data_IF_245283013524
#
_entry.id   IF_245283013524
#
_cell.length_a   1.000
_cell.length_b   1.000
_cell.length_c   1.000
_cell.angle_alpha   90.00
_cell.angle_beta   90.00
_cell.angle_gamma   90.00
#
_symmetry.space_group_name_H-M   'P 1'
#
loop_
_entity.id
_entity.type
_entity.pdbx_description
1 polymer ?
#
# COMPACT_ATOMS: atom_id res chain seq x y z
N UNK A 1 -34.22 -10.17 -23.46
CA UNK A 1 -33.40 -9.16 -22.61
C UNK A 1 -32.49 -10.02 -22.63
N UNK A 2 -31.32 -9.72 -22.62
CA UNK A 2 -30.15 -10.57 -22.31
C UNK A 2 -29.08 -9.83 -21.67
N UNK A 3 -28.55 -11.05 -20.40
CA UNK A 3 -27.99 -10.52 -19.07
C UNK A 3 -26.38 -10.45 -20.17
N UNK A 4 -25.30 -9.41 -19.18
CA UNK A 4 -24.18 -9.31 -19.36
C UNK A 4 -23.70 -10.37 -18.53
N UNK A 5 -22.32 -11.47 -19.58
CA UNK A 5 -21.82 -12.36 -19.08
C UNK A 5 -20.84 -12.49 -17.82
N UNK A 6 -20.09 -10.94 -17.57
CA UNK A 6 -19.62 -10.55 -17.03
C UNK A 6 -20.42 -10.41 -16.08
N UNK A 7 -21.28 -9.08 -15.66
CA UNK A 7 -21.93 -8.14 -14.41
C UNK A 7 -23.45 -8.77 -14.06
N UNK A 8 -24.02 -10.10 -14.86
CA UNK A 8 -25.33 -10.55 -15.19
C UNK A 8 -26.43 -9.17 -15.05
N UNK A 9 -26.20 -8.11 -15.17
CA UNK A 9 -27.39 -7.34 -15.34
C UNK A 9 -28.09 -7.29 -16.38
N UNK A 10 -29.24 -6.37 -16.33
CA UNK A 10 -29.94 -6.68 -17.39
C UNK A 10 -29.70 -6.01 -18.83
N UNK A 11 -29.26 -6.10 -20.37
CA UNK A 11 -29.04 -5.37 -21.21
C UNK A 11 -29.91 -4.94 -22.07
N UNK A 12 -29.99 -3.79 -22.67
CA UNK A 12 -31.04 -3.37 -23.75
C UNK A 12 -30.88 -3.71 -25.19
N UNK A 13 -29.27 -4.43 -25.72
CA UNK A 13 -29.22 -4.78 -26.75
C UNK A 13 -28.72 -6.56 -26.37
N UNK A 14 -30.31 -6.71 -27.60
CA UNK A 14 -29.85 -8.21 -28.18
C UNK A 14 -28.54 -7.76 -29.57
N UNK A 15 -27.43 -7.88 -29.14
CA UNK A 15 -26.07 -7.78 -29.82
C UNK A 15 -25.12 -8.49 -29.89
N UNK A 16 -24.41 -9.52 -30.81
CA UNK A 16 -23.28 -10.49 -30.62
C UNK A 16 -22.42 -10.28 -29.24
N UNK A 17 -22.50 -9.38 -28.71
CA UNK A 17 -21.82 -8.97 -27.77
C UNK A 17 -21.67 -9.63 -26.34
N UNK A 18 -20.61 -10.22 -25.77
CA UNK A 18 -21.25 -10.66 -24.29
C UNK A 18 -21.09 -9.96 -23.31
N UNK A 19 -20.53 -9.02 -23.42
CA UNK A 19 -20.90 -7.61 -22.14
C UNK A 19 -21.68 -6.15 -22.77
N UNK A 20 -21.69 -5.80 -21.36
CA UNK A 20 -22.47 -4.39 -21.69
C UNK A 20 -20.98 -3.26 -22.02
N UNK A 21 -22.09 -2.19 -22.00
CA UNK A 21 -21.16 -1.47 -22.55
C UNK A 21 -20.04 -0.86 -21.53
N UNK A 22 -20.56 -0.75 -20.29
CA UNK A 22 -19.72 -0.53 -19.21
C UNK A 22 -18.35 -1.17 -18.65
N UNK A 23 -18.72 -2.57 -18.38
CA UNK A 23 -17.88 -3.93 -18.89
C UNK A 23 -16.76 -3.94 -19.81
N UNK A 24 -17.93 -3.29 -21.05
CA UNK A 24 -16.51 -3.28 -22.00
C UNK A 24 -15.40 -1.94 -22.02
N UNK A 25 -15.77 -0.81 -21.47
CA UNK A 25 -15.26 0.18 -21.00
C UNK A 25 -14.36 -0.07 -19.73
N UNK A 26 -14.85 -0.91 -18.83
CA UNK A 26 -13.97 -1.09 -17.74
C UNK A 26 -12.74 -2.26 -18.20
N UNK A 27 -13.13 -3.16 -19.02
CA UNK A 27 -12.24 -3.89 -19.17
C UNK A 27 -11.02 -3.64 -20.41
N UNK A 28 -11.25 -2.56 -21.00
CA UNK A 28 -10.66 -1.78 -22.23
C UNK A 28 -9.71 -0.69 -21.25
N UNK A 29 -10.15 -0.16 -20.45
CA UNK A 29 -9.58 0.62 -19.16
C UNK A 29 -8.13 -0.23 -18.68
N UNK A 30 -8.75 -1.67 -18.72
CA UNK A 30 -7.40 -2.36 -17.78
C UNK A 30 -6.54 -3.05 -18.36
N UNK A 31 -7.00 -3.34 -19.66
CA UNK A 31 -6.20 -3.35 -21.20
C UNK A 31 -4.78 -2.46 -20.83
N UNK A 32 -5.43 -1.55 -20.90
CA UNK A 32 -4.50 0.02 -21.23
C UNK A 32 -3.62 0.05 -19.93
N UNK A 33 -3.96 -0.27 -18.95
CA UNK A 33 -3.31 0.12 -17.45
C UNK A 33 -2.47 -1.20 -17.17
N UNK A 34 -2.74 -2.29 -17.68
CA UNK A 34 -2.07 -3.40 -17.42
C UNK A 34 -0.86 -3.20 -18.45
N UNK A 35 -0.37 -2.27 -19.46
CA UNK A 35 0.33 -2.42 -20.18
C UNK A 35 1.49 -1.00 -19.63
N UNK A 36 0.57 -0.07 -20.05
CA UNK A 36 0.86 1.33 -19.63
C UNK A 36 1.53 1.77 -18.75
N UNK A 37 0.91 1.21 -16.97
CA UNK A 37 1.03 1.58 -16.03
C UNK A 37 1.95 0.13 -15.17
N UNK A 38 1.17 -0.57 -14.97
CA UNK A 38 1.31 -1.74 -14.61
C UNK A 38 2.28 -3.04 -14.73
N UNK A 39 2.82 -3.20 -15.77
CA UNK A 39 4.26 -4.05 -16.82
C UNK A 39 5.47 -3.14 -16.45
N UNK A 40 5.37 -1.93 -16.81
CA UNK A 40 6.29 -0.62 -16.34
C UNK A 40 7.25 -0.83 -15.59
N UNK A 41 5.81 -0.09 -14.04
CA UNK A 41 6.02 -0.22 -12.60
C UNK A 41 7.06 -1.52 -11.77
N UNK A 42 6.12 -2.67 -12.38
CA UNK A 42 6.36 -4.30 -12.15
C UNK A 42 7.91 -4.18 -12.42
N UNK A 43 8.10 -3.90 -13.70
CA UNK A 43 9.62 -4.12 -14.32
C UNK A 43 10.63 -3.54 -13.22
N UNK A 44 10.31 -2.09 -12.70
CA UNK A 44 11.25 -1.14 -11.86
C UNK A 44 11.17 -1.88 -10.44
N UNK A 45 10.28 -2.74 -10.15
CA UNK A 45 10.38 -3.46 -8.86
C UNK A 45 11.14 -4.55 -8.93
N UNK A 46 10.56 -5.18 -10.07
CA UNK A 46 11.81 -6.63 -10.11
C UNK A 46 12.92 -6.38 -10.40
N UNK A 47 13.76 -5.37 -10.90
CA UNK A 47 14.96 -4.91 -11.18
C UNK A 47 15.79 -4.18 -9.49
N UNK A 48 14.73 -3.94 -8.96
CA UNK A 48 14.68 -3.18 -7.51
C UNK A 48 15.58 -1.15 -7.64
N UNK A 49 14.93 -1.14 -8.93
CA UNK A 49 14.95 0.29 -9.14
C UNK A 49 13.93 0.82 -8.44
N UNK A 50 13.11 0.44 -7.81
CA UNK A 50 11.59 1.39 -7.48
C UNK A 50 11.71 0.30 -5.97
N UNK A 51 11.34 0.58 -5.13
CA UNK A 51 10.94 0.19 -3.68
C UNK A 51 9.41 0.20 -3.59
N UNK A 52 8.26 -0.42 -3.04
CA UNK A 52 7.28 0.03 -2.36
C UNK A 52 7.04 -0.53 -1.32
N UNK A 53 6.61 0.44 0.07
CA UNK A 53 6.70 0.29 1.17
C UNK A 53 8.03 0.72 1.58
N UNK A 54 8.30 1.13 3.07
CA UNK A 54 8.63 1.55 3.86
C UNK A 54 10.16 0.17 3.95
N UNK A 55 11.57 0.64 3.74
CA UNK A 55 12.71 -0.39 3.67
C UNK A 55 12.22 -1.26 5.33
N UNK A 56 12.02 -2.36 5.24
CA UNK A 56 11.76 -3.00 6.27
C UNK A 56 13.68 -3.51 6.85
N UNK A 57 14.18 -3.16 8.43
CA UNK A 57 15.48 -3.90 8.24
C UNK A 57 15.56 -5.18 8.07
N UNK A 58 15.72 -6.34 7.58
CA UNK A 58 15.80 -7.20 7.33
C UNK A 58 17.18 -7.83 8.18
N UNK A 59 16.92 -9.00 8.92
CA UNK A 59 17.76 -9.45 10.19
C UNK A 59 19.24 -9.74 9.25
N UNK A 60 20.45 -9.49 9.86
CA UNK A 60 21.77 -9.92 9.08
C UNK A 60 21.90 -11.66 8.52
N UNK A 61 21.32 -11.96 7.54
CA UNK A 61 21.16 -13.28 7.67
C UNK A 61 22.53 -13.37 6.66
N UNK A 62 23.10 -14.23 6.77
CA UNK A 62 24.78 -13.68 5.48
C UNK A 62 24.79 -14.30 4.22
N UNK A 63 23.64 -14.89 3.44
CA UNK A 63 23.15 -14.73 2.32
C UNK A 63 22.59 -13.56 1.45
N UNK A 64 23.16 -13.52 0.49
CA UNK A 64 22.82 -12.06 0.09
C UNK A 64 21.89 -12.14 -1.12
N UNK A 65 21.19 -11.28 -0.76
CA UNK A 65 19.93 -11.44 -1.37
C UNK A 65 19.60 -11.40 -3.14
N UNK A 66 18.72 -12.49 -3.99
CA UNK A 66 19.29 -12.43 -4.85
C UNK A 66 18.77 -11.11 -5.65
N UNK A 67 19.56 -11.40 -6.79
CA UNK A 67 19.58 -9.86 -7.74
C UNK A 67 18.00 -9.42 -7.98
N UNK A 68 17.04 -9.87 -7.87
CA UNK A 68 15.98 -9.81 -8.42
C UNK A 68 14.74 -10.13 -7.46
N UNK A 69 13.64 -9.36 -7.73
CA UNK A 69 12.06 -9.52 -7.17
C UNK A 69 11.82 -10.91 -8.07
N UNK A 70 11.75 -12.05 -7.17
CA UNK A 70 11.34 -12.72 -7.68
C UNK A 70 9.37 -13.19 -7.65
N UNK A 71 8.93 -12.37 -6.86
CA UNK A 71 7.66 -12.20 -6.83
C UNK A 71 6.92 -10.90 -7.99
N UNK A 72 7.69 -10.06 -8.01
CA UNK A 72 7.77 -9.48 -9.03
C UNK A 72 7.84 -9.92 -10.46
N UNK A 73 8.43 -10.63 -10.61
CA UNK A 73 8.28 -11.64 -12.08
C UNK A 73 7.84 -12.36 -12.08
N UNK A 74 7.07 -12.97 -11.56
CA UNK A 74 5.94 -14.05 -11.47
C UNK A 74 4.92 -13.30 -12.16
N UNK A 75 4.48 -11.61 -11.23
CA UNK A 75 3.22 -11.29 -11.90
C UNK A 75 3.87 -10.59 -13.29
N UNK A 76 4.98 -10.55 -13.74
CA UNK A 76 5.52 -9.62 -15.15
C UNK A 76 4.88 -11.08 -16.10
N UNK A 77 5.35 -12.43 -15.82
CA UNK A 77 5.41 -13.19 -16.55
C UNK A 77 3.42 -13.87 -16.88
N UNK A 78 2.71 -13.71 -15.97
CA UNK A 78 1.38 -14.20 -15.73
C UNK A 78 0.93 -13.03 -16.47
N UNK A 79 0.71 -11.74 -16.55
CA UNK A 79 0.66 -10.65 -17.55
C UNK A 79 1.21 -10.38 -19.01
N UNK A 80 2.07 -11.02 -19.18
CA UNK A 80 3.12 -11.19 -20.67
C UNK A 80 2.60 -12.15 -21.18
N UNK A 81 1.88 -13.50 -20.47
CA UNK A 81 1.27 -14.48 -20.63
C UNK A 81 0.07 -14.37 -21.54
N UNK A 82 -0.75 -13.52 -21.01
CA UNK A 82 -2.10 -12.91 -21.26
C UNK A 82 -2.30 -12.44 -21.89
N UNK A 83 -1.35 -10.74 -22.43
CA UNK A 83 -1.20 -10.04 -23.40
C UNK A 83 -0.97 -11.02 -24.40
N UNK A 84 -0.04 -12.04 -24.92
CA UNK A 84 0.24 -13.21 -26.29
C UNK A 84 -0.46 -13.85 -26.61
N UNK A 85 -1.47 -14.43 -25.24
CA UNK A 85 -2.82 -15.45 -25.92
C UNK A 85 -3.70 -14.60 -26.28
N UNK A 86 -3.86 -13.08 -26.07
CA UNK A 86 -4.68 -12.15 -26.54
C UNK A 86 -4.84 -11.92 -27.49
N UNK A 87 -3.38 -11.42 -27.98
CA UNK A 87 -2.78 -10.97 -29.11
C UNK A 87 -2.80 -12.29 -30.03
N UNK A 88 -2.38 -13.53 -29.91
CA UNK A 88 -2.85 -14.59 -30.34
C UNK A 88 -4.27 -15.08 -31.05
N UNK A 89 -5.38 -14.07 -30.39
CA UNK A 89 -6.97 -14.54 -30.01
C UNK A 89 -6.72 -13.57 -31.43
N UNK A 90 -6.18 -12.02 -31.66
CA UNK A 90 -6.91 -11.57 -32.50
C UNK A 90 -6.12 -12.42 -33.88
N UNK A 91 -5.07 -12.56 -33.78
CA UNK A 91 -4.64 -13.01 -35.04
C UNK A 91 -3.12 -13.79 -34.55
N UNK A 92 -2.99 -15.82 -35.33
CA UNK A 92 -2.10 -16.08 -35.14
C UNK A 92 -0.83 -16.10 -35.06
N UNK A 93 -0.34 -14.95 -35.68
CA UNK A 93 1.05 -14.37 -35.96
C UNK A 93 1.06 -13.81 -35.17
N UNK A 94 0.72 -13.01 -33.96
CA UNK A 94 1.04 -12.35 -32.61
C UNK A 94 1.32 -13.23 -31.71
N UNK A 95 0.68 -14.27 -31.41
CA UNK A 95 1.03 -15.26 -30.36
C UNK A 95 3.06 -15.11 -29.80
N UNK A 96 3.93 -14.87 -30.73
CA UNK A 96 5.03 -15.17 -30.39
C UNK A 96 5.85 -13.16 -30.10
N UNK A 97 4.66 -12.39 -30.30
CA UNK A 97 5.08 -11.32 -29.72
C UNK A 97 5.43 -11.27 -28.39
N UNK A 98 6.56 -9.95 -28.13
CA UNK A 98 6.82 -9.81 -26.88
C UNK A 98 5.69 -9.08 -26.11
N UNK A 99 5.24 -8.34 -25.09
CA UNK A 99 4.83 -7.42 -24.17
C UNK A 99 4.26 -6.40 -24.93
N UNK A 100 4.88 -5.95 -25.36
CA UNK A 100 5.22 -4.44 -25.43
C UNK A 100 4.28 -4.82 -27.44
N UNK A 101 4.75 -5.61 -27.94
CA UNK A 101 4.10 -5.51 -28.89
C UNK A 101 2.58 -5.85 -29.33
N UNK A 102 2.73 -7.19 -28.26
CA UNK A 102 1.44 -7.63 -28.18
C UNK A 102 0.39 -6.78 -27.68
N UNK A 103 0.51 -5.98 -26.70
CA UNK A 103 -0.22 -4.80 -25.82
C UNK A 103 -0.51 -3.56 -27.25
N UNK A 104 0.11 -3.40 -28.11
CA UNK A 104 0.37 -2.50 -29.55
C UNK A 104 -0.75 -2.94 -30.22
N UNK A 105 -0.39 -4.52 -30.62
CA UNK A 105 -1.79 -5.53 -31.25
C UNK A 105 -2.99 -5.03 -30.38
N UNK A 106 -3.31 -5.67 -29.70
CA UNK A 106 -4.53 -5.41 -28.60
C UNK A 106 -5.24 -4.35 -28.75
N UNK A 107 -4.40 -2.69 -28.47
CA UNK A 107 -4.76 -1.57 -28.17
C UNK A 107 -5.24 -1.28 -30.18
N UNK A 108 -4.54 -1.91 -31.12
CA UNK A 108 -4.69 -1.25 -32.11
C UNK A 108 -6.28 -1.86 -32.84
N UNK A 109 -6.36 -3.21 -32.40
CA UNK A 109 -7.95 -3.96 -32.36
C UNK A 109 -8.80 -4.18 -31.54
N UNK A 110 -8.89 -2.69 -30.88
CA UNK A 110 -9.78 -2.34 -29.75
C UNK A 110 -10.97 -3.51 -30.09
N UNK A 111 -11.63 -2.89 -31.00
CA UNK A 111 -13.33 -3.71 -31.32
C UNK A 111 -13.04 -4.91 -31.40
N UNK A 112 -12.08 -5.66 -32.28
CA UNK A 112 -12.45 -7.33 -31.75
C UNK A 112 -12.12 -8.08 -30.48
N UNK A 113 -11.19 -7.11 -29.77
CA UNK A 113 -11.22 -7.81 -28.33
C UNK A 113 -12.36 -7.78 -27.76
N UNK A 114 -13.01 -6.71 -28.00
CA UNK A 114 -14.05 -6.29 -26.99
C UNK A 114 -15.26 -7.12 -27.62
N UNK A 115 -14.97 -7.39 -28.88
CA UNK A 115 -16.28 -8.29 -29.25
C UNK A 115 -16.19 -10.00 -29.36
N UNK A 116 -14.79 -10.36 -29.16
CA UNK A 116 -14.80 -11.99 -29.35
C UNK A 116 -15.97 -12.85 -28.22
N UNK A 117 -16.07 -14.01 -28.38
CA UNK A 117 -17.10 -14.89 -28.22
C UNK A 117 -16.35 -15.32 -26.54
N UNK A 118 -15.16 -14.71 -26.42
CA UNK A 118 -14.37 -15.17 -24.77
C UNK A 118 -13.94 -13.65 -24.39
N UNK A 119 -14.85 -13.24 -24.78
CA UNK A 119 -14.14 -11.67 -24.16
C UNK A 119 -14.61 -11.38 -22.67
N UNK A 120 -15.78 -11.82 -21.91
CA UNK A 120 -16.33 -12.47 -20.77
C UNK A 120 -15.03 -13.19 -19.90
N UNK A 121 -14.99 -14.28 -20.30
CA UNK A 121 -13.65 -15.33 -19.52
C UNK A 121 -12.57 -14.29 -19.56
N UNK A 122 -12.27 -13.38 -20.49
CA UNK A 122 -11.27 -13.13 -20.96
C UNK A 122 -10.89 -11.57 -19.99
N UNK A 123 -12.11 -11.03 -19.76
CA UNK A 123 -12.29 -10.08 -18.75
C UNK A 123 -12.02 -10.77 -17.16
N UNK A 124 -12.99 -11.74 -16.80
CA UNK A 124 -12.49 -12.27 -15.33
C UNK A 124 -11.14 -12.40 -15.14
N UNK A 125 -9.87 -13.32 -16.63
CA UNK A 125 -9.12 -12.85 -16.20
C UNK A 125 -7.76 -12.08 -16.06
N UNK A 126 -8.35 -11.31 -16.91
CA UNK A 126 -7.64 -10.05 -16.29
C UNK A 126 -8.26 -8.98 -15.24
N UNK A 127 -9.20 -9.40 -14.55
CA UNK A 127 -9.48 -8.96 -13.22
C UNK A 127 -8.35 -9.31 -12.21
N UNK A 128 -8.63 -10.79 -12.09
CA UNK A 128 -7.29 -11.89 -10.98
C UNK A 128 -6.06 -11.05 -11.58
N UNK A 129 -5.49 -10.85 -12.14
CA UNK A 129 -4.40 -10.57 -12.69
C UNK A 129 -4.34 -8.95 -12.51
N UNK A 130 -4.71 -8.33 -12.59
CA UNK A 130 -4.86 -6.73 -12.09
C UNK A 130 -4.61 -6.33 -10.80
N UNK A 131 -5.60 -7.15 -10.19
CA UNK A 131 -6.07 -7.21 -8.36
C UNK A 131 -4.98 -7.61 -7.81
N UNK A 132 -4.05 -8.56 -8.45
CA UNK A 132 -2.54 -8.90 -8.20
C UNK A 132 -1.67 -8.05 -8.25
N UNK A 133 -1.57 -7.64 -9.34
CA UNK A 133 -0.59 -6.23 -9.58
C UNK A 133 -0.94 -5.17 -8.86
N UNK A 134 -2.40 -4.87 -8.39
CA UNK A 134 -2.17 -3.83 -7.79
C UNK A 134 -1.87 -3.96 -6.22
N UNK A 135 -2.26 -5.60 -5.77
CA UNK A 135 -1.76 -5.77 -4.50
C UNK A 135 -0.25 -5.43 -4.54
N UNK A 136 0.47 -5.65 -5.24
CA UNK A 136 2.15 -6.08 -5.35
C UNK A 136 2.63 -3.91 -5.48
N UNK A 137 1.53 -3.80 -5.74
CA UNK A 137 1.76 -2.39 -6.27
C UNK A 137 1.51 -1.22 -5.52
N UNK A 138 0.41 -0.98 -4.66
CA UNK A 138 -0.19 -1.25 -3.71
C UNK A 138 1.00 -1.27 -2.29
N UNK A 139 1.27 -0.48 -1.18
CA UNK A 139 1.94 -0.80 -0.63
C UNK A 139 1.08 -1.00 0.63
N UNK A 140 0.97 -1.85 1.51
CA UNK A 140 0.68 -2.26 2.80
C UNK A 140 1.19 -1.19 3.99
N UNK A 141 -0.06 0.05 3.91
CA UNK A 141 0.01 1.12 4.52
C UNK A 141 0.21 0.48 6.06
N UNK A 142 1.67 0.70 6.14
CA UNK A 142 2.39 1.32 7.89
C UNK A 142 1.34 1.10 9.16
N UNK A 143 0.69 0.31 9.59
CA UNK A 143 -0.09 -0.10 10.57
C UNK A 143 0.29 0.90 11.98
N UNK A 144 0.37 1.84 12.03
CA UNK A 144 0.57 2.54 13.23
C UNK A 144 -0.45 2.63 15.02
N UNK A 145 -0.11 2.72 15.92
CA UNK A 145 -0.77 3.10 17.07
C UNK A 145 -1.29 4.38 16.91
N UNK A 146 -2.78 4.40 16.43
CA UNK A 146 -3.67 6.00 16.40
C UNK A 146 -3.80 6.08 18.38
N UNK A 147 -4.03 5.94 19.07
CA UNK A 147 -4.08 6.07 20.48
C UNK A 147 -4.81 4.25 21.05
N UNK A 148 -5.98 4.96 22.13
CA UNK A 148 -6.91 4.29 23.38
C UNK A 148 -8.30 4.25 22.69
N UNK A 149 -8.59 3.59 22.57
CA UNK A 149 -10.45 3.35 22.52
C UNK A 149 -10.77 4.12 23.50
N UNK A 150 -11.73 5.11 23.25
CA UNK A 150 -12.38 5.80 24.73
C UNK A 150 -13.63 5.25 25.44
N UNK A 151 -14.27 4.02 24.19
CA UNK A 151 -15.44 2.78 25.49
C UNK A 151 -14.68 2.15 25.50
N UNK A 152 -13.92 1.09 24.97
CA UNK A 152 -13.11 -0.12 25.59
C UNK A 152 -11.55 -0.24 26.19
N UNK A 153 -11.16 0.97 26.04
CA UNK A 153 -9.51 1.20 26.21
C UNK A 153 -8.98 0.05 25.66
N UNK A 154 -9.58 -0.11 24.97
CA UNK A 154 -8.27 -0.97 23.66
C UNK A 154 -7.11 -0.27 23.07
N UNK A 155 -6.54 -0.57 22.23
CA UNK A 155 -5.20 -0.03 21.95
C UNK A 155 -5.91 -0.22 20.00
N UNK A 156 -5.91 1.41 19.40
CA UNK A 156 -6.49 1.44 17.87
C UNK A 156 -5.04 1.77 17.27
N UNK A 157 -4.93 0.35 15.91
CA UNK A 157 -4.42 0.74 15.13
C UNK A 157 -4.74 1.31 13.74
N UNK A 158 -4.18 2.12 12.77
CA UNK A 158 -4.50 2.31 11.43
C UNK A 158 -4.03 3.10 10.83
N UNK A 159 -3.44 3.51 9.22
CA UNK A 159 -2.43 4.31 8.29
C UNK A 159 -2.73 5.62 9.47
N UNK A 160 -1.40 5.95 8.91
CA UNK A 160 -0.75 7.16 9.16
C UNK A 160 -1.85 8.70 9.01
N UNK A 161 -2.33 8.33 7.95
CA UNK A 161 -3.59 9.03 7.17
C UNK A 161 -4.88 8.84 7.25
N UNK A 162 -4.99 7.83 8.15
CA UNK A 162 -6.53 7.25 8.74
C UNK A 162 -7.57 8.58 8.77
N UNK A 163 -8.87 8.58 8.27
CA UNK A 163 -9.75 9.58 8.79
C UNK A 163 -10.45 8.75 9.81
N UNK A 164 -11.11 7.38 9.91
CA UNK A 164 -11.60 6.95 10.94
C UNK A 164 -11.03 5.94 11.54
N UNK A 165 -11.49 5.26 12.28
CA UNK A 165 -11.05 3.59 13.06
C UNK A 165 -12.06 3.29 14.20
N UNK A 166 -11.99 2.12 13.38
CA UNK A 166 -12.88 1.10 14.12
C UNK A 166 -12.57 -0.18 15.46
N UNK A 167 -12.96 -0.25 16.46
CA UNK A 167 -12.33 -0.68 17.68
C UNK A 167 -13.02 -2.07 17.22
N UNK A 168 -11.66 -2.68 17.04
CA UNK A 168 -12.09 -4.51 17.13
C UNK A 168 -12.73 -5.12 18.33
N UNK A 169 -12.85 -4.66 19.69
CA UNK A 169 -12.92 -5.13 20.75
C UNK A 169 -14.92 -4.34 20.77
N UNK A 170 -14.95 -3.40 20.90
CA UNK A 170 -16.31 -2.84 21.11
C UNK A 170 -17.22 -2.23 19.54
N UNK A 171 -16.31 -2.64 18.38
CA UNK A 171 -17.17 -2.35 17.41
C UNK A 171 -17.39 -0.59 16.72
N UNK A 172 -17.05 0.04 18.33
CA UNK A 172 -17.17 1.76 18.08
C UNK A 172 -16.45 2.04 17.03
N UNK A 173 -16.86 3.33 16.15
CA UNK A 173 -15.80 4.28 15.59
C UNK A 173 -15.98 5.11 15.44
N UNK A 174 -14.55 5.53 15.55
CA UNK A 174 -13.69 7.26 16.16
C UNK A 174 -13.15 7.56 14.82
N UNK A 175 -13.44 8.96 14.99
CA UNK A 175 -12.66 9.70 14.15
C UNK A 175 -10.93 9.41 14.28
N UNK A 176 -10.27 8.82 13.41
CA UNK A 176 -8.68 8.90 13.63
C UNK A 176 -8.10 10.03 14.18
N UNK A 177 -8.37 11.39 13.72
CA UNK A 177 -7.58 12.66 14.53
C UNK A 177 -7.60 12.41 15.88
N UNK A 178 -8.82 12.40 16.08
CA UNK A 178 -9.40 12.74 17.65
C UNK A 178 -9.32 12.11 18.42
N UNK A 179 -8.61 10.59 17.77
CA UNK A 179 -7.91 9.72 18.66
C UNK A 179 -6.51 10.03 19.03
N UNK A 180 -5.91 10.32 18.09
CA UNK A 180 -4.41 10.82 17.82
C UNK A 180 -4.22 11.92 19.16
N UNK A 181 -5.33 12.88 18.81
CA UNK A 181 -5.03 14.68 19.44
C UNK A 181 -5.47 14.10 21.37
N UNK A 182 -5.92 13.12 21.67
CA UNK A 182 -6.58 12.57 22.86
C UNK A 182 -5.10 11.76 23.16
N UNK A 183 -4.30 11.09 22.12
CA UNK A 183 -3.08 10.48 23.32
C UNK A 183 -2.13 11.70 23.14
N UNK A 184 -2.09 12.50 22.36
CA UNK A 184 -1.22 13.71 22.36
C UNK A 184 -1.27 15.05 23.83
N UNK A 185 -2.66 14.87 24.02
CA UNK A 185 -2.79 15.91 25.22
C UNK A 185 -2.64 14.50 26.72
N UNK A 186 -2.92 13.39 26.37
CA UNK A 186 -2.29 12.43 27.54
C UNK A 186 -0.52 12.40 27.76
N UNK A 187 0.09 12.95 26.77
CA UNK A 187 1.53 12.13 26.92
C UNK A 187 1.99 13.62 27.55
N UNK A 188 1.56 15.10 27.68
CA UNK A 188 1.86 15.95 28.23
C UNK A 188 1.47 15.69 29.82
N UNK A 189 1.22 14.93 30.21
CA UNK A 189 0.54 14.44 31.40
C UNK A 189 1.89 13.31 32.09
N UNK A 190 2.50 12.74 31.20
CA UNK A 190 3.20 11.71 31.51
C UNK A 190 4.91 12.38 31.58
N UNK A 191 5.55 12.07 32.87
CA UNK A 191 7.30 12.54 33.42
C UNK A 191 7.46 11.22 33.18
N UNK A 192 9.15 10.67 32.26
CA UNK A 192 9.92 9.45 32.74
C UNK A 192 10.89 10.01 32.96
N UNK A 193 11.92 9.56 34.03
CA UNK A 193 13.28 9.33 34.00
C UNK A 193 13.67 8.80 33.40
N UNK A 194 15.05 8.70 33.38
CA UNK A 194 16.02 7.98 32.16
C UNK A 194 17.16 8.57 31.37
N UNK A 195 17.20 7.49 30.19
CA UNK A 195 18.37 7.90 29.16
C UNK A 195 17.43 8.23 27.81
N UNK A 196 17.85 8.88 27.17
CA UNK A 196 17.77 9.39 25.48
C UNK A 196 17.31 8.07 25.27
N UNK A 197 17.70 7.07 25.17
CA UNK A 197 17.16 5.63 24.90
C UNK A 197 15.82 4.79 25.56
N UNK A 198 16.11 5.16 26.32
CA UNK A 198 14.33 4.96 27.96
C UNK A 198 13.39 5.64 26.72
N UNK A 199 13.41 6.90 26.92
CA UNK A 199 12.74 7.77 26.03
C UNK A 199 12.00 7.22 24.74
N UNK A 200 12.92 7.29 24.28
CA UNK A 200 12.44 6.32 22.43
C UNK A 200 11.29 4.96 23.00
N UNK A 201 11.92 4.34 23.72
CA UNK A 201 11.22 3.08 23.91
C UNK A 201 10.29 3.11 24.51
N UNK A 202 9.82 4.36 25.56
CA UNK A 202 8.78 5.05 26.19
C UNK A 202 7.60 4.94 25.58
N UNK A 203 8.07 6.38 24.32
CA UNK A 203 7.24 6.98 23.16
C UNK A 203 6.83 5.51 22.29
N UNK A 204 7.72 4.95 21.69
CA UNK A 204 6.85 3.68 21.01
C UNK A 204 6.30 3.27 21.58
N UNK A 205 5.75 2.90 22.72
CA UNK A 205 4.51 2.09 23.51
C UNK A 205 2.99 3.12 22.67
N UNK A 206 3.19 4.04 22.83
CA UNK A 206 1.94 5.56 22.31
C UNK A 206 2.14 5.13 21.02
N UNK A 207 3.29 4.82 19.83
CA UNK A 207 3.10 4.35 18.81
C UNK A 207 3.55 5.90 17.81
N UNK A 208 4.47 6.24 18.73
CA UNK A 208 6.03 7.50 18.03
C UNK A 208 6.84 6.87 18.43
N UNK A 209 7.32 6.82 16.73
CA UNK A 209 8.65 6.11 16.62
C UNK A 209 9.75 7.79 16.46
N UNK A 210 10.83 7.30 17.30
CA UNK A 210 11.94 8.63 17.29
C UNK A 210 13.52 7.90 17.70
N UNK A 211 14.37 8.24 16.91
CA UNK A 211 15.64 7.47 17.64
C UNK A 211 15.75 8.43 18.55
N UNK A 212 17.11 7.86 19.43
CA UNK A 212 17.57 8.19 20.55
C UNK A 212 18.15 9.24 20.17
N UNK A 213 19.20 9.07 18.70
CA UNK A 213 20.40 10.07 18.92
C UNK A 213 19.35 11.84 18.30
N UNK A 214 18.41 11.94 17.72
CA UNK A 214 17.61 12.94 17.39
C UNK A 214 17.42 13.64 18.82
N UNK A 215 16.80 12.23 19.97
CA UNK A 215 16.54 13.13 21.33
C UNK A 215 17.55 13.52 22.18
N UNK A 216 18.94 13.11 21.57
CA UNK A 216 20.19 13.84 22.02
C UNK A 216 20.74 14.68 21.37
N UNK A 217 20.31 14.79 20.22
CA UNK A 217 20.71 16.36 19.29
C UNK A 217 20.05 17.48 19.66
N UNK A 218 18.43 16.72 19.69
CA UNK A 218 17.87 18.28 20.53
C UNK A 218 17.86 18.47 22.28
N UNK A 219 18.51 17.88 23.04
CA UNK A 219 19.03 18.16 24.39
C UNK A 219 20.32 19.04 24.26
N UNK A 220 21.28 18.73 23.09
CA UNK A 220 22.67 19.54 23.07
C UNK A 220 22.47 20.72 22.20
N UNK A 221 21.25 20.77 21.51
CA UNK A 221 20.64 22.11 20.73
C UNK A 221 20.16 22.85 21.57
N UNK A 222 19.54 22.48 23.44
CA UNK A 222 18.40 23.27 23.84
C UNK A 222 17.30 23.15 23.52
N UNK A 223 16.85 22.37 22.34
CA UNK A 223 15.74 22.59 21.82
C UNK A 223 14.70 21.67 22.84
N UNK A 224 14.94 20.83 23.88
CA UNK A 224 14.63 20.06 24.68
C UNK A 224 14.48 20.28 25.94
N UNK A 225 13.41 20.78 26.84
CA UNK A 225 13.29 21.14 27.95
C UNK A 225 13.58 19.47 29.17
N UNK A 226 14.80 19.40 29.50
CA UNK A 226 14.79 18.20 30.06
C UNK A 226 15.74 18.30 31.30
N UNK A 227 15.32 17.98 33.03
CA UNK A 227 15.90 18.31 33.90
C UNK A 227 17.18 17.35 33.99
N UNK A 228 18.27 17.09 34.05
CA UNK A 228 19.41 16.69 34.64
C UNK A 228 19.23 15.91 35.86
N UNK A 229 19.54 15.27 35.86
CA UNK A 229 19.15 14.00 37.38
C UNK A 229 20.80 13.48 37.73
N UNK A 230 20.88 13.05 39.60
CA UNK A 230 22.28 13.15 39.97
C UNK A 230 22.67 12.01 39.35
N UNK A 231 22.15 11.20 37.95
CA UNK A 231 23.02 10.08 37.20
C UNK A 231 23.46 10.87 35.90
N UNK A 232 24.75 10.21 35.46
CA UNK A 232 25.20 10.42 34.37
C UNK A 232 24.27 10.23 33.54
N UNK A 233 24.04 10.53 32.67
CA UNK A 233 23.01 10.93 30.94
C UNK A 233 21.55 10.46 31.44
N UNK A 234 21.01 10.62 32.49
CA UNK A 234 19.78 10.81 33.05
C UNK A 234 19.23 11.79 33.45
N UNK A 235 17.82 12.03 32.27
CA UNK A 235 17.06 12.97 32.62
C UNK A 235 15.69 12.35 32.76
N UNK A 236 14.82 13.95 33.15
CA UNK A 236 13.12 13.51 33.60
C UNK A 236 12.55 14.31 32.30
N UNK A 237 12.47 13.55 31.61
CA UNK A 237 11.58 14.10 30.08
C UNK A 237 10.16 14.40 30.17
N UNK A 238 9.48 15.20 29.89
CA UNK A 238 7.96 14.96 29.26
C UNK A 238 8.00 14.50 28.50
N UNK A 239 7.34 13.80 28.55
CA UNK A 239 6.37 12.81 26.98
C UNK A 239 5.41 13.88 25.48
N UNK A 240 4.82 14.48 26.58
CA UNK A 240 4.01 15.44 25.22
C UNK A 240 5.43 16.73 24.62
N UNK A 241 6.10 17.23 24.67
CA UNK A 241 7.27 17.70 24.75
C UNK A 241 8.36 17.18 23.72
N UNK A 242 8.50 15.96 23.70
CA UNK A 242 9.16 15.27 23.26
C UNK A 242 7.99 14.83 21.72
N UNK A 243 6.68 14.71 21.61
CA UNK A 243 5.73 14.32 20.64
C UNK A 243 5.46 16.01 19.80
N UNK A 244 5.54 16.47 20.52
CA UNK A 244 5.32 18.19 20.03
C UNK A 244 6.46 18.03 18.71
N UNK A 245 7.69 18.06 19.47
CA UNK A 245 9.24 18.07 18.77
C UNK A 245 9.00 17.12 17.27
N UNK A 246 8.63 16.20 17.54
CA UNK A 246 7.97 14.95 16.76
C UNK A 246 7.44 15.71 15.49
N UNK A 247 6.10 16.23 15.46
CA UNK A 247 5.35 16.88 14.66
C UNK A 247 6.05 17.59 13.97
N UNK A 248 6.40 18.72 14.82
CA UNK A 248 7.00 19.77 13.88
C UNK A 248 8.19 19.37 13.05
N UNK A 249 9.00 18.19 12.74
CA UNK A 249 9.62 18.12 12.23
C UNK A 249 9.94 16.79 11.28
N UNK A 250 8.22 16.75 11.00
CA UNK A 250 7.58 15.91 10.05
C UNK A 250 7.13 16.82 9.28
#
# INVERSE_FOLDING_TARGET
MTDCQHCHKPTKQASANMLCANCREDYWTMIYQLGHVQLPTLRSIMLRQAHIGTPAHTPNKGNAPLPIDVHAQDLIEESEAWLAEQAGKIRAAYAGYDWRKAWYAIISNKHTILTMSTAADDYAALEHITRRNEQALTPEDELIILGTCPNCHSMLTGTPDAESVTCQDCHSEWAAPAIKAARDQRLWQVQITGTPSDAAKELKRYGLTISRNLISQWLKRGKLHATPTEHKRQYTFNLGELAALLDCHR
#
